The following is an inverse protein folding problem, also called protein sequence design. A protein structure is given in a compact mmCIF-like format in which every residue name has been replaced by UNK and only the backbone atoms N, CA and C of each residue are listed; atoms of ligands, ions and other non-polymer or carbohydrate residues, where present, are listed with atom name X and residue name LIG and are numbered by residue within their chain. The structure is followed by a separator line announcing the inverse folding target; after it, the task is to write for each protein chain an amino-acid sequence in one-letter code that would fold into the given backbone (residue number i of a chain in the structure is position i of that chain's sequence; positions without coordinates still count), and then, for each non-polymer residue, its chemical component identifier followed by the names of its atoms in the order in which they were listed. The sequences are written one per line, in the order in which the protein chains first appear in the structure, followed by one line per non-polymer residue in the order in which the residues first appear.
data_IF_041899849395
#
_entry.id   IF_041899849395
#
_cell.length_a   1.000
_cell.length_b   1.000
_cell.length_c   1.000
_cell.angle_alpha   90.00
_cell.angle_beta   90.00
_cell.angle_gamma   90.00
#
_symmetry.space_group_name_H-M   'P 1'
#
loop_
_entity.id
_entity.type
_entity.pdbx_description
1 polymer ?
#
# COMPACT_ATOMS: atom_id res chain seq x y z
N UNK A 1 -11.17 -4.58 3.74
CA UNK A 1 -11.28 -4.04 2.22
C UNK A 1 -10.45 -5.39 1.70
N UNK A 2 -11.23 -5.58 0.68
CA UNK A 2 -10.13 -6.87 -0.68
C UNK A 2 -9.85 -5.91 -1.81
N UNK A 3 -8.89 -7.02 -2.48
CA UNK A 3 -8.63 -6.83 -3.95
C UNK A 3 -9.66 -6.49 -4.78
N UNK A 4 -10.71 -7.28 -4.27
CA UNK A 4 -12.06 -7.52 -5.36
C UNK A 4 -13.00 -6.51 -5.39
N UNK A 5 -12.85 -6.02 -4.13
CA UNK A 5 -13.96 -5.14 -3.77
C UNK A 5 -13.38 -4.05 -4.16
N UNK A 6 -12.10 -3.48 -4.23
CA UNK A 6 -11.60 -2.19 -4.79
C UNK A 6 -11.76 -2.49 -6.16
N UNK A 7 -10.93 -3.47 -6.86
CA UNK A 7 -11.44 -3.69 -8.24
C UNK A 7 -12.77 -3.28 -8.97
N UNK A 8 -14.22 -3.99 -8.28
CA UNK A 8 -14.96 -3.69 -8.30
C UNK A 8 -15.43 -1.97 -8.37
N UNK A 9 -14.77 -1.45 -7.31
CA UNK A 9 -15.01 0.18 -7.28
C UNK A 9 -14.48 0.89 -7.90
N UNK A 10 -13.44 0.54 -8.74
CA UNK A 10 -12.49 1.04 -9.79
C UNK A 10 -11.25 0.02 -10.22
N UNK A 11 -12.01 -0.40 -11.83
CA UNK A 11 -11.17 -1.38 -12.26
C UNK A 11 -9.69 -1.10 -12.67
N UNK A 12 -9.33 0.92 -12.76
CA UNK A 12 -8.37 1.18 -12.99
C UNK A 12 -7.30 1.41 -11.67
N UNK A 13 -7.92 0.76 -10.71
CA UNK A 13 -7.17 1.26 -9.31
C UNK A 13 -5.76 0.53 -9.50
N UNK A 14 -4.28 0.56 -9.60
CA UNK A 14 -3.41 -0.09 -8.84
C UNK A 14 -3.41 -0.74 -7.57
N UNK A 15 -2.86 -1.73 -7.85
CA UNK A 15 -2.91 -2.62 -6.41
C UNK A 15 -1.54 -3.63 -6.64
N UNK A 16 -1.41 -3.53 -5.74
CA UNK A 16 0.23 -4.41 -5.38
C UNK A 16 -0.27 -5.80 -5.17
N UNK A 17 1.17 -6.63 -5.61
CA UNK A 17 0.97 -7.84 -5.65
C UNK A 17 0.24 -8.79 -4.27
N UNK A 18 -0.18 -9.86 -5.02
CA UNK A 18 -1.30 -10.26 -3.89
C UNK A 18 -1.09 -10.46 -2.79
N UNK A 19 0.20 -11.03 -2.54
CA UNK A 19 1.18 -11.16 -1.12
C UNK A 19 0.79 -9.99 -0.49
N UNK A 20 0.76 -8.60 -0.85
CA UNK A 20 0.21 -7.51 0.12
C UNK A 20 -1.51 -6.98 0.68
N UNK A 21 -2.27 -8.17 -0.10
CA UNK A 21 -3.18 -8.00 -0.22
C UNK A 21 -3.74 -7.88 1.27
N UNK A 22 -2.76 -8.90 2.26
CA UNK A 22 -3.21 -8.68 3.62
C UNK A 22 -3.21 -7.38 4.06
N UNK A 23 -2.41 -6.43 3.60
CA UNK A 23 -1.73 -4.43 4.03
C UNK A 23 -2.80 -3.74 3.93
N UNK A 24 -3.70 -4.38 2.84
CA UNK A 24 -4.73 -3.31 2.68
C UNK A 24 -5.54 -3.11 3.95
N UNK A 25 -5.52 -1.71 4.22
CA UNK A 25 -6.31 -1.15 5.04
C UNK A 25 -7.63 -0.14 4.73
N UNK A 26 -8.04 -0.59 3.94
CA UNK A 26 -9.23 0.64 3.19
C UNK A 26 -9.12 1.27 1.40
N UNK A 27 -9.67 1.70 1.49
CA UNK A 27 -10.10 2.87 -0.02
C UNK A 27 -10.17 4.22 0.24
N UNK A 28 -9.57 5.32 -0.51
CA UNK A 28 -9.93 6.57 -0.60
C UNK A 28 -9.86 7.21 -1.33
N UNK A 29 -10.08 8.35 -2.19
CA UNK A 29 -9.82 9.05 -3.10
C UNK A 29 -9.42 9.81 -3.62
N UNK A 30 -8.86 10.13 -4.61
CA UNK A 30 -7.34 10.59 -5.02
C UNK A 30 -8.26 12.01 -5.46
N UNK A 31 -7.58 13.06 -5.40
CA UNK A 31 -7.80 14.69 -6.46
C UNK A 31 -8.86 14.41 -6.80
N UNK A 32 -8.72 13.54 -8.11
CA UNK A 32 -9.83 13.76 -9.28
C UNK A 32 -10.61 13.04 -8.85
N UNK A 33 -11.26 12.39 -7.09
CA UNK A 33 -12.49 11.74 -6.96
C UNK A 33 -12.54 9.89 -6.93
N UNK A 34 -11.06 9.61 -7.62
CA UNK A 34 -11.19 8.09 -8.23
C UNK A 34 -10.76 7.05 -7.05
N UNK A 35 -11.84 6.48 -6.93
CA UNK A 35 -11.01 5.38 -5.43
C UNK A 35 -9.82 4.47 -5.97
N UNK A 36 -8.85 4.70 -4.80
CA UNK A 36 -7.58 4.14 -4.80
C UNK A 36 -7.83 3.51 -3.51
N UNK A 37 -6.36 2.06 -3.67
CA UNK A 37 -6.49 1.65 -2.82
C UNK A 37 -5.34 2.23 -1.44
N UNK A 38 -5.86 1.74 -0.21
CA UNK A 38 -4.99 2.50 0.72
C UNK A 38 -4.26 0.71 1.46
N UNK A 39 -2.46 1.61 1.73
CA UNK A 39 -2.18 0.09 2.19
C UNK A 39 -1.41 0.85 3.58
N UNK A 40 -1.13 -0.36 4.82
CA UNK A 40 -0.35 -0.22 5.55
C UNK A 40 0.94 -0.26 5.42
N UNK A 41 2.05 1.06 5.26
CA UNK A 41 3.27 1.38 5.24
C UNK A 41 4.19 -0.02 6.13
N UNK A 42 3.81 0.34 6.94
CA UNK A 42 4.06 -1.12 8.20
C UNK A 42 3.85 -2.44 7.91
N UNK A 43 2.49 -2.68 7.48
CA UNK A 43 2.41 -4.37 6.89
C UNK A 43 3.24 -4.18 5.65
N UNK A 44 3.33 -3.21 4.94
CA UNK A 44 4.03 -3.72 3.66
C UNK A 44 5.48 -4.10 3.78
N UNK A 45 6.23 -2.91 4.88
CA UNK A 45 7.71 -3.36 5.45
C UNK A 45 7.65 -4.94 6.14
N UNK A 46 6.80 -5.40 6.84
CA UNK A 46 6.62 -6.32 7.49
C UNK A 46 6.71 -7.65 6.62
N UNK A 47 5.89 -7.67 5.46
CA UNK A 47 5.67 -8.51 4.57
C UNK A 47 7.09 -8.77 3.52
N UNK A 48 7.94 -7.45 3.36
CA UNK A 48 9.19 -7.70 3.01
C UNK A 48 10.16 -8.43 3.61
N UNK A 49 10.27 -7.90 5.38
CA UNK A 49 11.12 -8.44 6.10
C UNK A 49 10.68 -10.01 6.30
N UNK A 50 9.86 -10.37 6.11
CA UNK A 50 9.29 -11.66 6.38
C UNK A 50 9.88 -12.83 4.72
N UNK A 51 10.39 -12.42 4.09
CA UNK A 51 10.94 -13.10 3.12
C UNK A 51 12.42 -12.88 3.36
N UNK A 52 13.00 -12.76 4.95
CA UNK A 52 14.62 -13.04 4.89
C UNK A 52 15.19 -11.60 4.55
N UNK A 53 14.88 -10.80 4.59
CA UNK A 53 15.79 -9.18 4.20
C UNK A 53 15.36 -8.44 5.53
N UNK A 54 16.43 -7.86 5.96
CA UNK A 54 16.85 -6.71 6.98
C UNK A 54 15.19 -5.43 7.04
N UNK A 55 15.04 -5.33 8.26
CA UNK A 55 14.06 -4.36 8.23
C UNK A 55 14.30 -2.67 7.56
N UNK A 56 15.95 -2.73 7.81
CA UNK A 56 16.23 -1.16 7.21
C UNK A 56 16.31 -1.66 5.95
N UNK A 57 16.74 -2.40 5.15
CA UNK A 57 16.90 -3.24 3.70
C UNK A 57 15.27 -2.74 3.07
N UNK A 58 14.35 -3.55 4.07
CA UNK A 58 13.04 -3.87 3.36
C UNK A 58 12.49 -2.16 3.02
N UNK A 59 12.74 -1.65 4.26
CA UNK A 59 12.13 -0.08 4.51
C UNK A 59 12.76 0.97 2.74
N UNK A 60 13.90 0.72 2.44
CA UNK A 60 14.81 1.08 1.60
C UNK A 60 13.80 0.45 0.05
N UNK A 61 14.13 -1.19 0.34
CA UNK A 61 13.21 -1.28 -1.24
C UNK A 61 11.47 -0.96 -1.43
N UNK A 62 10.91 -0.55 -0.21
CA UNK A 62 9.98 -0.45 -0.11
C UNK A 62 9.97 0.75 -0.75
N UNK A 63 10.10 2.03 0.28
CA UNK A 63 10.44 3.21 -0.75
C UNK A 63 10.93 3.75 -2.08
N UNK A 64 11.63 2.84 -2.46
CA UNK A 64 12.02 2.77 -3.99
C UNK A 64 10.47 2.71 -4.30
N UNK A 65 10.35 1.49 -4.28
CA UNK A 65 9.19 0.94 -5.08
C UNK A 65 8.05 1.65 -4.84
N UNK A 66 7.82 2.67 -3.90
CA UNK A 66 6.67 3.69 -3.68
C UNK A 66 7.24 4.89 -4.75
N UNK A 67 8.39 4.86 -4.77
CA UNK A 67 8.47 6.15 -5.14
C UNK A 67 8.42 5.48 -7.24
N UNK A 68 8.94 4.80 -7.72
CA UNK A 68 8.38 4.03 -8.52
C UNK A 68 6.99 4.17 -9.06
N UNK A 69 6.30 3.78 -8.44
CA UNK A 69 4.64 3.58 -8.58
C UNK A 69 3.30 4.67 -8.16
N UNK A 70 4.27 5.71 -8.55
CA UNK A 70 3.16 7.18 -8.95
C UNK A 70 2.42 7.35 -10.31
N UNK A 71 0.93 7.67 -9.98
CA UNK A 71 0.31 7.73 -11.08
C UNK A 71 -1.11 7.88 -10.81
N UNK A 72 -2.30 8.51 -11.44
CA UNK A 72 -3.15 8.88 -11.21
C UNK A 72 -3.96 8.30 -10.09
N UNK A 73 -3.65 6.39 -10.83
CA UNK A 73 -4.54 5.73 -10.00
C UNK A 73 -3.69 4.87 -8.55
N UNK A 74 -2.43 5.43 -8.37
CA UNK A 74 -1.67 4.63 -7.80
C UNK A 74 -2.08 4.43 -5.78
N UNK A 75 -1.74 3.59 -5.47
CA UNK A 75 -2.39 3.17 -3.90
C UNK A 75 -1.57 4.28 -3.15
N UNK A 76 -2.44 4.73 -1.90
CA UNK A 76 -1.53 5.77 -1.16
C UNK A 76 -1.13 4.37 0.19
N UNK A 77 -0.09 4.70 0.98
CA UNK A 77 0.40 4.07 2.08
C UNK A 77 0.46 5.02 3.36
N UNK A 78 -0.52 4.26 4.10
CA UNK A 78 -0.44 5.03 5.58
C UNK A 78 0.25 5.00 6.81
N UNK A 79 1.00 5.70 6.85
CA UNK A 79 1.86 5.37 8.00
C UNK A 79 1.20 5.98 9.27
N UNK A 80 1.59 4.78 10.13
CA UNK A 80 0.45 4.83 11.15
C UNK A 80 1.63 5.44 12.31
N UNK A 81 1.28 6.25 12.97
CA UNK A 81 1.92 7.05 14.31
C UNK A 81 1.51 6.44 15.19
N UNK A 82 1.73 5.70 16.78
CA UNK A 82 1.29 5.83 17.60
C UNK A 82 1.92 6.47 18.63
N UNK A 83 1.47 7.55 18.89
CA UNK A 83 1.99 9.32 19.66
C UNK A 83 1.56 8.46 21.07
N UNK A 84 2.61 8.15 21.92
CA UNK A 84 2.19 8.27 22.84
C UNK A 84 2.65 9.66 24.25
N UNK A 85 1.45 10.21 24.20
CA UNK A 85 1.93 11.38 24.83
C UNK A 85 2.27 11.34 26.04
#
# INVERSE_FOLDING_TARGET
MSRTMIQALNPEAILLDNSFDVAIVGVGNNASGDVIAIYSHKDCVDIISSDGVEDDDARMLFATFVEHSRGKYSPVFLTEFWEIA
#
